data_IF_899806419351
#
_entry.id   IF_899806419351
#
_cell.length_a   1.000
_cell.length_b   1.000
_cell.length_c   1.000
_cell.angle_alpha   90.00
_cell.angle_beta   90.00
_cell.angle_gamma   90.00
#
_symmetry.space_group_name_H-M   'P 1'
#
loop_
_entity.id
_entity.type
_entity.pdbx_description
1 polymer ?
#
# COMPACT_ATOMS: atom_id res chain seq x y z
N UNK A 1 -1.42 -4.86 -11.73
CA UNK A 1 -2.05 -5.93 -12.37
C UNK A 1 -2.57 -5.89 -13.36
N UNK A 2 -2.44 -6.68 -14.96
CA UNK A 2 -2.77 -6.56 -15.82
C UNK A 2 -4.26 -7.33 -16.05
N UNK A 3 -5.39 -6.51 -16.22
CA UNK A 3 -6.71 -7.41 -17.07
C UNK A 3 -6.18 -7.91 -18.67
N UNK A 4 -6.70 -9.44 -18.77
CA UNK A 4 -6.60 -9.54 -19.92
C UNK A 4 -8.43 -9.81 -20.17
N UNK A 5 -7.78 -10.10 -21.65
CA UNK A 5 -9.71 -10.74 -22.28
C UNK A 5 -9.38 -12.10 -23.23
N UNK A 6 -10.01 -13.25 -23.35
CA UNK A 6 -10.22 -14.20 -24.27
C UNK A 6 -11.37 -14.66 -24.15
N UNK A 7 -12.29 -14.60 -25.67
CA UNK A 7 -13.18 -15.48 -25.93
C UNK A 7 -14.30 -15.14 -25.07
N UNK A 8 -14.67 -13.76 -24.63
CA UNK A 8 -15.61 -13.18 -23.70
C UNK A 8 -15.08 -13.39 -22.08
N UNK A 9 -14.43 -14.18 -21.76
CA UNK A 9 -13.84 -14.17 -20.49
C UNK A 9 -13.07 -13.27 -19.77
N UNK A 10 -12.75 -12.72 -18.71
CA UNK A 10 -11.55 -11.60 -18.33
C UNK A 10 -11.33 -12.43 -17.25
N UNK A 11 -9.56 -12.01 -17.42
CA UNK A 11 -8.83 -12.38 -15.94
C UNK A 11 -8.09 -11.14 -15.56
N UNK A 12 -7.82 -11.14 -14.13
CA UNK A 12 -6.69 -10.37 -13.85
C UNK A 12 -5.23 -10.87 -13.37
N UNK A 13 -4.34 -10.47 -14.09
CA UNK A 13 -2.82 -11.59 -13.93
C UNK A 13 -1.50 -10.71 -13.33
N UNK A 14 -0.84 -11.50 -12.71
CA UNK A 14 0.19 -10.44 -12.80
C UNK A 14 1.34 -9.66 -13.49
N UNK A 15 1.88 -9.01 -13.55
CA UNK A 15 2.87 -8.60 -15.08
C UNK A 15 3.79 -9.50 -15.43
N UNK A 16 4.14 -11.00 -14.51
CA UNK A 16 5.45 -11.89 -14.87
C UNK A 16 4.31 -12.40 -15.36
N UNK A 17 3.43 -12.97 -16.01
CA UNK A 17 2.21 -13.71 -16.70
C UNK A 17 1.92 -13.06 -17.47
N UNK A 18 2.27 -11.62 -18.29
CA UNK A 18 1.67 -11.06 -18.75
C UNK A 18 2.36 -11.59 -20.39
N UNK A 19 3.54 -12.35 -20.37
CA UNK A 19 3.82 -13.10 -21.67
C UNK A 19 3.29 -14.38 -21.84
N UNK A 20 3.01 -15.08 -20.99
CA UNK A 20 2.36 -16.07 -20.51
C UNK A 20 1.12 -16.54 -21.12
N UNK A 21 0.36 -15.33 -20.89
CA UNK A 21 -1.35 -15.21 -21.11
C UNK A 21 -1.19 -14.46 -22.82
N UNK A 22 -0.12 -13.57 -23.03
CA UNK A 22 -0.12 -13.10 -24.60
C UNK A 22 -0.09 -14.17 -25.67
N UNK A 23 1.07 -15.23 -25.08
CA UNK A 23 1.14 -16.48 -26.24
C UNK A 23 -0.17 -17.66 -25.87
N UNK A 24 -0.92 -17.72 -25.23
CA UNK A 24 -1.83 -18.14 -25.11
C UNK A 24 -2.87 -17.59 -26.21
N UNK A 25 -3.28 -16.05 -26.30
CA UNK A 25 -4.38 -15.72 -27.28
C UNK A 25 -5.26 -14.94 -26.17
N UNK A 26 -4.86 -14.79 -25.03
CA UNK A 26 -5.04 -13.25 -24.13
C UNK A 26 -4.90 -12.12 -24.67
N UNK A 27 -5.72 -11.14 -25.18
CA UNK A 27 -5.15 -9.71 -25.21
C UNK A 27 -5.41 -8.64 -24.11
N UNK A 28 -4.52 -7.94 -23.81
CA UNK A 28 -4.25 -7.12 -22.86
C UNK A 28 -5.80 -6.11 -22.85
N UNK A 29 -6.15 -6.04 -22.13
CA UNK A 29 -7.59 -4.78 -22.28
C UNK A 29 -6.70 -3.49 -21.63
N UNK A 30 -6.46 -3.70 -20.18
CA UNK A 30 -6.09 -2.87 -18.86
C UNK A 30 -4.93 -3.02 -18.56
N UNK A 31 -3.94 -2.19 -18.82
CA UNK A 31 -2.72 -2.41 -18.09
C UNK A 31 -3.04 -1.27 -16.69
N UNK A 32 -3.50 -1.89 -15.63
CA UNK A 32 -3.31 -0.88 -14.26
C UNK A 32 -2.04 -1.51 -14.05
N UNK A 33 -1.22 -0.78 -14.67
CA UNK A 33 0.52 -0.26 -14.27
C UNK A 33 -0.13 -0.03 -12.66
N UNK A 34 0.76 -1.17 -11.89
CA UNK A 34 0.18 -0.85 -10.16
C UNK A 34 -0.38 0.95 -9.84
N UNK A 35 -1.48 0.61 -9.79
CA UNK A 35 -1.81 2.00 -8.56
C UNK A 35 -0.84 2.04 -7.30
N UNK A 36 0.55 2.35 -7.81
CA UNK A 36 1.21 2.19 -6.38
C UNK A 36 0.35 3.61 -5.02
N UNK A 37 -1.02 3.80 -5.26
CA UNK A 37 -1.93 4.34 -4.39
C UNK A 37 -3.11 4.15 -4.23
N UNK A 38 -3.11 2.53 -4.52
CA UNK A 38 -3.96 1.81 -3.01
C UNK A 38 -2.81 2.02 -2.02
N UNK A 39 -3.26 3.06 -1.52
CA UNK A 39 -2.71 3.47 -0.20
C UNK A 39 -2.96 2.28 1.02
N UNK A 40 -2.26 1.44 0.67
CA UNK A 40 -2.88 0.38 2.17
C UNK A 40 -2.26 1.14 3.33
N UNK A 41 -3.46 1.63 4.03
CA UNK A 41 -3.14 2.32 5.80
C UNK A 41 -1.61 1.84 6.02
N UNK A 42 -0.69 2.68 6.16
CA UNK A 42 0.25 2.02 6.40
C UNK A 42 -0.13 1.49 8.11
N UNK A 43 0.25 0.35 7.88
CA UNK A 43 -0.12 -0.34 9.39
C UNK A 43 0.96 -0.37 10.32
N UNK A 44 1.07 0.50 11.38
CA UNK A 44 2.07 0.62 12.03
C UNK A 44 2.70 -0.37 13.14
N UNK A 45 1.43 -1.60 13.39
CA UNK A 45 1.42 -2.49 13.82
C UNK A 45 2.48 -3.97 13.15
N UNK A 46 2.68 -3.31 11.85
CA UNK A 46 4.00 -4.60 10.96
C UNK A 46 4.92 -3.76 11.01
N UNK A 47 5.43 -1.95 11.62
CA UNK A 47 6.30 -1.32 11.43
C UNK A 47 7.46 -1.99 12.86
N UNK A 48 8.55 -1.98 12.38
CA UNK A 48 9.66 -2.52 13.59
C UNK A 48 9.88 -0.89 14.61
N UNK A 49 10.14 -1.28 15.78
CA UNK A 49 10.19 0.19 16.33
C UNK A 49 11.21 1.06 15.83
N UNK A 50 12.35 1.02 14.71
CA UNK A 50 12.96 1.96 14.21
C UNK A 50 12.57 2.65 13.15
N UNK A 51 11.23 2.08 12.60
CA UNK A 51 10.60 2.56 11.27
C UNK A 51 9.67 3.40 11.83
N UNK A 52 8.86 2.88 13.15
CA UNK A 52 7.68 3.69 13.62
C UNK A 52 8.50 5.41 13.81
N UNK A 53 9.74 5.14 14.53
CA UNK A 53 10.22 6.46 14.67
C UNK A 53 10.10 7.51 13.81
N UNK A 54 11.01 6.66 12.89
CA UNK A 54 11.20 7.31 11.36
C UNK A 54 9.96 7.82 10.81
N UNK A 55 8.98 7.26 10.96
CA UNK A 55 7.20 7.86 10.55
C UNK A 55 7.16 8.81 11.40
N UNK A 56 7.22 9.04 12.59
CA UNK A 56 7.11 9.58 13.99
C UNK A 56 7.59 10.93 13.17
N UNK A 57 9.12 11.03 13.39
CA UNK A 57 9.73 11.96 13.18
C UNK A 57 9.42 12.66 12.03
N UNK A 58 9.50 11.79 10.42
CA UNK A 58 9.21 12.20 9.33
C UNK A 58 7.81 13.44 9.42
N UNK A 59 6.88 12.95 10.28
CA UNK A 59 5.78 13.55 10.70
C UNK A 59 5.98 14.66 11.97
N UNK A 60 7.40 14.92 11.83
CA UNK A 60 7.15 15.93 12.90
C UNK A 60 7.13 15.84 14.51
N UNK A 61 6.48 15.13 14.76
CA UNK A 61 5.95 14.30 15.86
C UNK A 61 7.21 13.91 17.22
N UNK A 62 6.96 14.62 17.92
CA UNK A 62 7.38 14.16 19.04
C UNK A 62 7.64 12.85 19.46
N UNK A 63 8.20 12.01 20.09
CA UNK A 63 8.63 10.90 20.36
C UNK A 63 9.31 10.78 21.65
N UNK A 64 8.39 10.13 22.88
CA UNK A 64 8.74 10.32 24.17
C UNK A 64 10.06 9.21 24.41
N UNK A 65 11.19 10.00 25.71
CA UNK A 65 11.82 8.79 25.21
C UNK A 65 11.57 8.00 26.49
N UNK A 66 11.97 6.42 25.84
CA UNK A 66 11.64 4.94 26.70
C UNK A 66 10.03 4.91 26.18
N UNK A 67 9.53 5.96 24.77
CA UNK A 67 8.25 4.67 24.58
C UNK A 67 7.93 3.60 24.15
N UNK A 68 7.39 2.51 24.33
CA UNK A 68 7.17 1.32 23.97
C UNK A 68 6.77 1.26 22.51
N UNK A 69 7.31 -0.16 22.11
CA UNK A 69 6.35 -0.43 20.19
C UNK A 69 4.97 0.37 20.54
N UNK A 70 4.07 -0.21 21.53
CA UNK A 70 2.68 0.08 21.64
C UNK A 70 2.44 1.68 21.42
N UNK A 71 3.17 2.62 22.10
CA UNK A 71 3.19 4.10 22.32
C UNK A 71 3.34 4.87 21.18
N UNK A 72 4.64 3.85 20.21
CA UNK A 72 4.98 4.39 18.61
C UNK A 72 3.87 4.00 18.22
N UNK A 73 3.30 2.89 18.06
CA UNK A 73 2.21 2.59 17.27
C UNK A 73 1.03 3.70 17.04
N UNK A 74 0.26 3.74 18.16
CA UNK A 74 -0.59 4.37 18.90
C UNK A 74 -0.36 6.47 18.55
N UNK A 75 0.70 6.30 18.54
CA UNK A 75 1.32 8.12 18.24
C UNK A 75 1.17 7.88 16.89
N UNK A 76 1.47 7.06 15.85
CA UNK A 76 1.66 7.15 14.56
C UNK A 76 -0.18 6.61 13.81
N UNK A 77 -0.96 6.07 14.37
CA UNK A 77 -2.01 5.48 14.35
C UNK A 77 -3.00 6.89 14.63
N UNK A 78 -2.81 7.44 15.52
CA UNK A 78 -3.59 9.18 15.49
C UNK A 78 -3.02 10.10 14.39
N UNK A 79 -1.74 10.34 13.82
CA UNK A 79 -1.10 11.16 12.96
C UNK A 79 -1.87 10.64 11.74
N UNK A 80 -1.94 9.29 11.29
CA UNK A 80 -2.62 8.92 10.14
C UNK A 80 -3.87 9.18 10.09
N UNK A 81 -4.94 8.94 11.06
CA UNK A 81 -6.01 9.36 11.15
C UNK A 81 -6.57 10.97 11.37
N UNK A 82 -5.22 11.36 11.37
CA UNK A 82 -5.31 13.28 11.93
C UNK A 82 -5.31 13.32 10.09
N UNK A 83 -4.36 12.82 9.45
CA UNK A 83 -4.08 13.23 7.88
C UNK A 83 -5.22 12.75 7.02
N UNK A 84 -5.73 11.72 6.96
CA UNK A 84 -6.53 11.32 6.27
C UNK A 84 -8.13 11.70 6.74
N UNK A 85 -8.46 12.64 7.94
CA UNK A 85 -9.23 13.47 8.13
C UNK A 85 -9.71 14.98 7.40
N UNK A 86 -8.89 14.98 6.37
CA UNK A 86 -9.54 15.74 4.93
C UNK A 86 -10.38 15.89 4.37
N UNK A 87 -11.08 15.35 4.62
CA UNK A 87 -12.44 15.70 3.68
C UNK A 87 -13.73 16.59 4.56
N UNK A 88 -13.84 18.14 4.02
CA UNK A 88 -14.32 19.00 3.58
C UNK A 88 -15.10 19.07 2.18
#
# INVERSE_FOLDING_TARGET
MIKVHKDGQYLIVHESTEQGHAKLGWNVVERDLPDEAEAMPLDPHKLGTADLKAELAARQIEVPEGAKKDDLVALLEAALAAEGGGHD
#
